data_IF_597993427658
#
_entry.id   IF_597993427658
#
_cell.length_a   1.000
_cell.length_b   1.000
_cell.length_c   1.000
_cell.angle_alpha   90.00
_cell.angle_beta   90.00
_cell.angle_gamma   90.00
#
_symmetry.space_group_name_H-M   'P 1'
#
loop_
_entity.id
_entity.type
_entity.pdbx_description
1 polymer ?
#
# COMPACT_ATOMS: atom_id res chain seq x y z
N UNK A 1 -61.77 -17.91 3.66
CA UNK A 1 -61.62 -16.42 4.16
C UNK A 1 -60.56 -15.83 4.41
N UNK A 2 -59.27 -15.89 3.20
CA UNK A 2 -59.00 -14.07 2.63
C UNK A 2 -58.38 -13.43 4.11
N UNK A 3 -56.91 -12.71 3.85
CA UNK A 3 -56.69 -12.45 2.82
C UNK A 3 -55.29 -12.14 3.38
N UNK A 4 -53.89 -11.86 2.10
CA UNK A 4 -53.31 -11.10 1.87
C UNK A 4 -52.42 -10.26 3.01
N UNK A 5 -50.67 -10.60 2.70
CA UNK A 5 -50.21 -9.80 1.98
C UNK A 5 -49.32 -10.23 1.36
N UNK A 6 -48.64 -10.44 -0.40
CA UNK A 6 -47.58 -10.57 -0.77
C UNK A 6 -46.46 -8.81 -0.28
N UNK A 7 -45.78 -9.09 -0.38
CA UNK A 7 -44.26 -8.16 -0.37
C UNK A 7 -43.58 -8.78 -0.56
N UNK A 8 -42.75 -9.18 -2.12
CA UNK A 8 -41.88 -9.15 -3.16
C UNK A 8 -41.76 -8.18 -3.41
N UNK A 9 -40.21 -7.46 -2.92
CA UNK A 9 -39.80 -6.32 -3.03
C UNK A 9 -39.27 -6.60 -4.10
N UNK A 10 -39.35 -6.78 -5.46
CA UNK A 10 -38.02 -6.40 -6.71
C UNK A 10 -37.25 -5.00 -6.46
N UNK A 11 -36.39 -5.48 -5.72
CA UNK A 11 -35.26 -4.39 -5.85
C UNK A 11 -34.14 -4.89 -7.38
N UNK A 12 -34.78 -4.40 -8.62
CA UNK A 12 -33.73 -4.62 -9.70
C UNK A 12 -32.75 -3.75 -9.55
N UNK A 13 -31.86 -4.27 -8.98
CA UNK A 13 -30.44 -4.00 -9.21
C UNK A 13 -29.81 -4.30 -9.86
N UNK A 14 -29.95 -3.56 -11.45
CA UNK A 14 -29.29 -3.74 -12.37
C UNK A 14 -27.22 -3.22 -11.65
N UNK A 15 -26.64 -3.80 -12.01
CA UNK A 15 -25.43 -3.30 -11.53
C UNK A 15 -24.87 -3.66 -13.05
N UNK A 16 -24.57 -2.02 -13.50
CA UNK A 16 -24.63 -1.53 -14.71
C UNK A 16 -23.03 -0.87 -14.87
N UNK A 17 -21.82 -1.79 -15.75
CA UNK A 17 -20.87 -1.16 -16.13
C UNK A 17 -19.70 -1.06 -15.19
N UNK A 18 -18.71 -2.22 -14.98
CA UNK A 18 -17.44 -1.78 -14.68
C UNK A 18 -16.85 -1.15 -15.12
N UNK A 19 -16.56 0.24 -14.38
CA UNK A 19 -15.49 1.58 -15.36
C UNK A 19 -13.95 0.61 -14.97
N UNK A 20 -13.60 0.60 -15.36
CA UNK A 20 -12.10 0.46 -15.28
C UNK A 20 -11.07 1.48 -15.18
N UNK A 21 -10.93 2.12 -14.44
CA UNK A 21 -10.17 3.21 -13.78
C UNK A 21 -8.86 2.53 -14.16
N UNK A 22 -8.21 2.57 -15.59
CA UNK A 22 -6.77 2.61 -15.96
C UNK A 22 -6.09 4.13 -15.41
N UNK A 23 -5.66 4.01 -13.88
CA UNK A 23 -4.84 4.83 -13.55
C UNK A 23 -3.56 4.75 -14.19
N UNK A 24 -3.23 5.18 -15.78
CA UNK A 24 -2.37 5.77 -16.44
C UNK A 24 -1.40 6.63 -15.28
N UNK A 25 -0.20 6.78 -15.52
CA UNK A 25 0.51 7.46 -14.40
C UNK A 25 0.86 8.46 -15.49
N UNK A 26 0.38 9.43 -15.60
CA UNK A 26 0.57 10.80 -16.43
C UNK A 26 2.01 11.54 -16.20
N UNK A 27 2.90 10.83 -17.13
CA UNK A 27 4.00 11.57 -17.24
C UNK A 27 3.85 13.28 -17.31
N UNK A 28 3.84 13.78 -16.32
CA UNK A 28 4.12 15.16 -15.67
C UNK A 28 5.83 15.35 -16.66
N UNK A 29 5.56 15.85 -17.70
CA UNK A 29 6.84 16.94 -18.32
C UNK A 29 6.69 18.30 -18.33
N UNK A 30 7.60 18.76 -16.89
CA UNK A 30 7.51 19.93 -16.91
C UNK A 30 9.37 20.04 -17.20
N UNK A 31 9.50 21.10 -17.88
CA UNK A 31 11.06 21.19 -18.34
C UNK A 31 11.05 22.78 -17.37
N UNK A 32 12.45 23.36 -16.98
CA UNK A 32 12.58 24.60 -17.40
C UNK A 32 12.67 25.99 -16.18
N UNK A 33 13.03 26.07 -15.42
CA UNK A 33 13.61 27.84 -15.33
C UNK A 33 13.74 28.05 -13.64
N UNK A 34 14.95 28.63 -13.38
CA UNK A 34 15.41 29.45 -12.52
C UNK A 34 15.27 29.74 -11.16
N UNK A 35 16.34 29.83 -10.54
CA UNK A 35 16.28 30.25 -8.84
C UNK A 35 17.80 30.23 -8.36
N UNK A 36 18.67 30.16 -8.86
CA UNK A 36 19.64 30.40 -7.99
C UNK A 36 19.75 31.04 -6.87
N UNK A 37 19.88 30.58 -5.85
CA UNK A 37 19.94 31.71 -4.15
C UNK A 37 21.50 31.19 -3.58
N UNK A 38 22.20 31.99 -3.63
CA UNK A 38 23.36 32.47 -2.81
C UNK A 38 22.83 32.33 -1.35
N UNK A 39 23.43 32.34 -0.47
CA UNK A 39 23.07 32.05 0.55
C UNK A 39 24.43 31.89 1.32
N UNK A 40 25.31 33.30 1.06
CA UNK A 40 26.77 33.39 1.98
C UNK A 40 26.27 33.82 3.81
N UNK A 41 27.54 33.09 4.37
CA UNK A 41 26.87 33.45 5.83
C UNK A 41 28.30 32.49 6.18
N UNK A 42 29.56 33.66 6.53
CA UNK A 42 30.89 33.33 7.81
C UNK A 42 30.26 32.42 9.32
N UNK A 43 31.14 31.47 9.69
CA UNK A 43 32.52 31.64 9.66
C UNK A 43 32.94 31.26 11.23
N UNK A 44 33.99 30.36 10.98
CA UNK A 44 34.82 30.25 12.16
C UNK A 44 36.53 29.17 11.88
N UNK A 45 37.04 29.85 12.17
CA UNK A 45 38.75 29.40 11.77
C UNK A 45 39.05 28.76 12.24
N UNK A 46 40.41 27.55 11.32
CA UNK A 46 41.16 26.92 12.24
C UNK A 46 42.47 26.81 11.34
N UNK A 47 43.58 27.12 11.73
CA UNK A 47 44.92 26.36 11.61
C UNK A 47 45.61 26.40 10.09
N UNK A 48 46.12 27.53 9.73
CA UNK A 48 47.42 27.19 8.80
C UNK A 48 48.20 26.29 8.66
N UNK A 49 48.54 25.50 7.58
CA UNK A 49 48.93 24.17 7.59
C UNK A 49 49.81 24.16 5.99
N UNK A 50 50.37 24.70 5.31
CA UNK A 50 50.75 24.84 4.14
C UNK A 50 51.22 23.06 3.52
N UNK A 51 50.89 22.64 2.24
CA UNK A 51 51.97 22.61 0.63
C UNK A 51 51.18 21.83 -0.15
N UNK A 52 51.51 22.02 -1.37
CA UNK A 52 52.00 20.98 -2.34
C UNK A 52 50.53 20.22 -3.07
N UNK A 53 49.49 21.04 -3.79
CA UNK A 53 49.51 20.09 -5.56
C UNK A 53 49.80 18.68 -5.54
N UNK A 54 48.38 17.80 -5.48
CA UNK A 54 48.51 16.95 -6.71
C UNK A 54 47.71 15.49 -6.45
N UNK A 55 46.09 16.61 -6.57
CA UNK A 55 45.05 15.77 -6.91
C UNK A 55 43.85 16.12 -7.22
N UNK A 56 43.82 16.88 -8.55
CA UNK A 56 42.43 17.50 -9.30
C UNK A 56 42.04 16.14 -10.33
N UNK A 57 42.33 15.22 -9.62
CA UNK A 57 41.17 13.89 -10.36
C UNK A 57 40.83 12.80 -9.07
N UNK A 58 40.29 13.11 -7.96
CA UNK A 58 39.54 12.39 -7.17
C UNK A 58 38.38 12.72 -6.20
N UNK A 59 37.44 13.27 -6.93
CA UNK A 59 36.56 14.38 -6.35
C UNK A 59 34.63 13.94 -6.99
N UNK A 60 35.11 12.82 -8.01
CA UNK A 60 34.24 12.09 -8.73
C UNK A 60 34.18 10.49 -8.58
N UNK A 61 33.90 10.43 -7.58
CA UNK A 61 34.04 8.53 -7.00
C UNK A 61 33.41 8.94 -5.73
N UNK A 62 31.99 8.23 -6.08
CA UNK A 62 31.62 7.60 -4.57
C UNK A 62 30.16 7.91 -4.49
N UNK A 63 29.29 8.88 -5.10
CA UNK A 63 27.75 8.58 -4.84
C UNK A 63 27.03 8.01 -6.01
N UNK A 64 27.41 6.67 -5.11
CA UNK A 64 26.49 5.44 -6.00
C UNK A 64 24.75 5.84 -5.77
N UNK A 65 24.29 6.42 -6.23
CA UNK A 65 22.93 6.50 -5.02
C UNK A 65 22.75 6.26 -3.80
N UNK A 66 23.59 5.64 -3.11
CA UNK A 66 23.18 5.29 -1.68
C UNK A 66 22.81 6.05 -0.64
N UNK A 67 23.44 7.42 -0.84
CA UNK A 67 23.04 8.99 -0.37
C UNK A 67 22.03 9.23 -0.26
N UNK A 68 21.26 9.20 -1.52
CA UNK A 68 19.80 9.87 -1.94
C UNK A 68 18.61 8.96 -1.02
N UNK A 69 19.06 7.29 -1.50
CA UNK A 69 18.09 6.43 -0.26
C UNK A 69 18.35 6.43 1.03
N UNK A 70 19.95 6.67 1.30
CA UNK A 70 19.72 7.27 3.33
C UNK A 70 19.13 8.25 3.62
N UNK A 71 19.09 9.50 2.78
CA UNK A 71 18.55 10.89 3.07
C UNK A 71 17.18 10.19 3.01
N UNK A 72 16.48 9.57 2.27
CA UNK A 72 14.63 9.49 1.72
C UNK A 72 14.80 8.88 3.09
N UNK A 73 15.28 7.42 3.53
CA UNK A 73 15.11 6.19 4.79
C UNK A 73 15.26 7.34 5.74
N UNK A 74 16.31 7.75 5.94
CA UNK A 74 16.58 9.03 7.60
C UNK A 74 16.64 7.89 8.50
N UNK A 75 15.70 8.23 9.51
CA UNK A 75 15.56 7.17 10.61
C UNK A 75 15.24 5.73 10.72
N UNK A 76 14.79 5.84 9.28
CA UNK A 76 13.67 4.61 9.23
C UNK A 76 14.42 3.27 9.11
N UNK A 77 15.98 3.20 9.17
CA UNK A 77 17.21 2.26 9.29
C UNK A 77 16.33 1.88 10.98
N UNK A 78 15.57 2.15 11.99
CA UNK A 78 15.04 1.49 13.22
C UNK A 78 14.17 0.26 12.74
N UNK A 79 13.87 -0.13 11.18
CA UNK A 79 13.40 -1.18 10.75
C UNK A 79 14.38 -1.93 10.87
N UNK A 80 16.01 -2.24 11.03
CA UNK A 80 16.33 -3.44 11.02
C UNK A 80 17.00 -3.57 12.82
N UNK A 81 15.77 -3.20 13.85
CA UNK A 81 15.56 -3.45 15.21
C UNK A 81 15.74 -4.28 15.21
N UNK A 82 15.48 -5.72 15.88
CA UNK A 82 14.82 -7.27 16.08
C UNK A 82 13.36 -6.67 16.32
N UNK A 83 13.15 -8.07 15.79
CA UNK A 83 11.45 -8.18 15.82
C UNK A 83 10.50 -8.45 17.09
N UNK A 84 11.30 -8.61 18.44
CA UNK A 84 10.94 -8.32 20.11
C UNK A 84 11.15 -6.65 20.32
N UNK A 85 12.13 -5.86 19.46
CA UNK A 85 12.34 -4.53 19.85
C UNK A 85 11.25 -3.41 19.13
N UNK A 86 10.89 -4.50 18.26
CA UNK A 86 9.75 -3.21 17.26
C UNK A 86 8.27 -3.97 18.18
N UNK A 87 7.58 -4.77 18.54
CA UNK A 87 6.61 -5.37 18.90
C UNK A 87 6.37 -4.71 20.26
N UNK A 88 7.97 -4.60 21.52
CA UNK A 88 8.41 -3.87 22.48
C UNK A 88 8.26 -2.19 22.39
N UNK A 89 8.15 -1.68 21.45
CA UNK A 89 8.47 -0.55 20.99
C UNK A 89 7.31 0.69 21.63
N UNK A 90 7.56 1.39 22.29
CA UNK A 90 6.21 2.62 22.77
C UNK A 90 5.90 2.88 21.31
N UNK A 91 4.23 3.39 21.32
CA UNK A 91 3.57 3.50 20.04
C UNK A 91 4.00 4.48 19.19
N UNK A 92 4.27 5.82 19.75
CA UNK A 92 4.49 7.32 19.20
C UNK A 92 6.04 7.18 18.34
N UNK A 93 7.20 5.88 19.07
CA UNK A 93 8.33 5.64 18.89
C UNK A 93 8.44 5.35 17.49
N UNK A 94 9.98 5.62 17.04
CA UNK A 94 9.96 5.50 15.31
C UNK A 94 10.05 3.74 15.08
N UNK A 95 10.28 2.69 16.24
CA UNK A 95 10.02 1.45 15.98
C UNK A 95 8.23 1.14 16.36
N UNK A 96 8.03 1.53 17.51
CA UNK A 96 6.55 1.49 17.32
C UNK A 96 5.81 2.09 15.92
N UNK A 97 5.50 3.07 15.67
CA UNK A 97 5.37 3.33 14.27
C UNK A 97 5.53 2.51 13.36
N UNK A 98 7.17 2.01 12.80
CA UNK A 98 7.41 1.15 12.31
C UNK A 98 6.54 -0.56 12.59
N UNK A 99 6.38 -1.05 13.55
CA UNK A 99 5.56 -2.03 13.98
C UNK A 99 4.26 -1.90 13.53
N UNK A 100 3.30 -0.79 13.38
CA UNK A 100 1.84 -0.02 13.19
C UNK A 100 1.83 -0.01 11.77
N UNK A 101 2.74 0.66 10.50
CA UNK A 101 3.05 -0.04 9.67
C UNK A 101 3.53 -1.52 9.21
N UNK A 102 3.56 -2.10 9.57
CA UNK A 102 3.68 -3.17 9.03
C UNK A 102 2.75 -4.14 9.37
N UNK A 103 1.98 -4.21 10.11
CA UNK A 103 0.88 -4.79 10.94
C UNK A 103 -0.02 -4.21 10.27
N UNK A 104 -0.21 -2.90 9.47
CA UNK A 104 -1.08 -2.08 9.02
C UNK A 104 -0.80 -3.06 7.40
N UNK A 105 0.36 -3.52 7.20
CA UNK A 105 1.09 -3.55 5.56
C UNK A 105 0.16 -5.60 5.77
N UNK A 106 0.67 -5.87 6.41
CA UNK A 106 -0.11 -7.67 7.24
C UNK A 106 -1.29 -7.66 6.76
N UNK A 107 -2.30 -6.74 7.26
CA UNK A 107 -3.22 -6.83 7.61
C UNK A 107 -4.42 -6.47 5.99
N UNK A 108 -3.40 -5.99 5.61
CA UNK A 108 -3.99 -5.33 3.85
C UNK A 108 -3.74 -6.85 3.05
N UNK A 109 -2.80 -7.25 3.12
CA UNK A 109 -2.52 -8.72 2.66
C UNK A 109 -3.40 -9.62 2.75
N UNK A 110 -3.96 -9.65 3.80
CA UNK A 110 -4.71 -10.56 4.58
C UNK A 110 -6.17 -10.61 3.97
N UNK A 111 -6.31 -8.76 4.01
CA UNK A 111 -7.65 -8.52 3.60
C UNK A 111 -7.72 -8.59 1.92
N UNK A 112 -6.99 -8.58 0.97
CA UNK A 112 -6.77 -8.96 -0.18
C UNK A 112 -7.16 -10.19 -0.36
N UNK A 113 -6.39 -11.61 0.38
CA UNK A 113 -6.50 -12.60 0.10
C UNK A 113 -8.12 -12.83 0.27
N UNK A 114 -8.35 -12.75 1.22
CA UNK A 114 -10.20 -12.83 1.87
C UNK A 114 -10.71 -12.42 0.55
N UNK A 115 -10.67 -11.27 -0.33
CA UNK A 115 -11.19 -10.67 -1.10
C UNK A 115 -10.70 -11.67 -2.52
N UNK A 116 -9.65 -11.71 -2.86
CA UNK A 116 -9.82 -13.12 -3.75
C UNK A 116 -10.31 -14.09 -4.06
N UNK A 117 -10.01 -14.71 -2.25
CA UNK A 117 -11.07 -16.20 -2.31
C UNK A 117 -12.46 -15.79 -2.43
N UNK A 118 -12.96 -14.86 -2.16
CA UNK A 118 -14.25 -14.58 -2.25
C UNK A 118 -14.40 -14.22 -3.64
N UNK A 119 -14.01 -13.85 -4.49
CA UNK A 119 -13.94 -13.33 -6.10
C UNK A 119 -14.21 -14.52 -6.65
N UNK A 120 -13.11 -15.89 -6.59
CA UNK A 120 -13.13 -17.04 -7.12
C UNK A 120 -14.35 -18.23 -6.75
N UNK A 121 -14.23 -17.88 -5.60
CA UNK A 121 -16.11 -18.72 -5.14
C UNK A 121 -17.12 -17.95 -5.46
N UNK A 122 -17.40 -16.48 -6.53
CA UNK A 122 -18.29 -16.08 -6.66
C UNK A 122 -18.31 -16.29 -8.42
N UNK A 123 -16.86 -16.00 -9.31
CA UNK A 123 -16.88 -16.44 -10.18
C UNK A 123 -17.27 -17.55 -10.41
N UNK A 124 -16.87 -18.67 -9.54
CA UNK A 124 -16.70 -20.13 -9.68
C UNK A 124 -18.15 -20.56 -10.04
N UNK A 125 -19.07 -19.95 -8.82
CA UNK A 125 -20.38 -20.38 -8.67
C UNK A 125 -21.48 -19.71 -10.57
N UNK A 126 -21.18 -18.46 -10.58
CA UNK A 126 -21.75 -17.88 -11.69
C UNK A 126 -20.99 -18.65 -13.53
N UNK A 127 -20.05 -19.44 -13.40
CA UNK A 127 -19.48 -19.51 -14.08
C UNK A 127 -19.73 -21.41 -14.29
N UNK A 128 -20.78 -21.82 -13.03
CA UNK A 128 -21.57 -23.22 -13.72
C UNK A 128 -22.51 -23.24 -14.59
N UNK A 129 -22.16 -24.88 -15.50
CA UNK A 129 -23.54 -25.22 -16.16
C UNK A 129 -24.60 -25.17 -15.80
N UNK A 130 -25.58 -25.30 -16.84
CA UNK A 130 -26.99 -26.39 -15.98
C UNK A 130 -27.01 -27.37 -15.43
N UNK A 131 -26.01 -28.56 -16.08
CA UNK A 131 -25.74 -29.54 -15.84
C UNK A 131 -25.13 -29.60 -14.47
N UNK A 132 -23.82 -29.02 -14.16
CA UNK A 132 -23.45 -28.73 -13.53
C UNK A 132 -24.21 -28.18 -12.01
N UNK A 133 -24.63 -27.32 -12.05
CA UNK A 133 -26.02 -26.69 -10.76
C UNK A 133 -26.83 -27.76 -10.91
N UNK A 134 -27.56 -28.40 -11.83
CA UNK A 134 -28.19 -30.03 -11.23
C UNK A 134 -27.59 -31.54 -10.41
N UNK A 135 -25.95 -31.07 -10.95
CA UNK A 135 -25.72 -31.91 -9.67
C UNK A 135 -25.09 -31.37 -8.54
N UNK A 136 -24.60 -29.52 -8.47
CA UNK A 136 -24.23 -29.81 -7.03
C UNK A 136 -25.38 -29.22 -6.36
N UNK A 137 -26.39 -29.13 -6.81
CA UNK A 137 -27.44 -28.06 -6.09
C UNK A 137 -29.06 -28.71 -6.56
N UNK A 138 -29.25 -30.50 -6.37
CA UNK A 138 -30.50 -31.00 -6.57
C UNK A 138 -31.94 -30.79 -6.00
N UNK A 139 -32.01 -30.23 -5.36
CA UNK A 139 -32.82 -29.62 -4.26
C UNK A 139 -32.94 -28.16 -4.46
N UNK A 140 -32.00 -26.99 -5.09
CA UNK A 140 -31.94 -26.01 -5.41
C UNK A 140 -31.35 -25.34 -4.66
N UNK A 141 -31.37 -24.08 -4.41
CA UNK A 141 -30.86 -23.05 -3.46
C UNK A 141 -29.06 -22.34 -4.19
N UNK A 142 -28.56 -22.87 -5.46
CA UNK A 142 -28.25 -22.16 -6.45
C UNK A 142 -28.37 -20.69 -6.44
N UNK A 143 -28.96 -20.37 -6.50
CA UNK A 143 -29.41 -18.28 -6.24
C UNK A 143 -29.03 -17.79 -4.96
N UNK A 144 -29.10 -18.84 -3.39
CA UNK A 144 -29.50 -18.22 -2.40
C UNK A 144 -27.42 -17.95 -2.35
N UNK A 145 -26.81 -19.04 -2.67
CA UNK A 145 -25.58 -19.32 -3.28
C UNK A 145 -24.64 -18.63 -3.85
N UNK A 146 -25.16 -17.85 -4.91
CA UNK A 146 -24.68 -16.89 -5.64
C UNK A 146 -24.90 -15.58 -4.77
N UNK A 147 -26.13 -15.73 -4.30
CA UNK A 147 -26.68 -14.51 -4.02
C UNK A 147 -25.47 -13.97 -2.05
N UNK A 148 -25.31 -15.44 -1.44
CA UNK A 148 -24.48 -15.04 -0.18
C UNK A 148 -22.76 -14.92 -0.93
N UNK A 149 -22.70 -15.54 -1.86
CA UNK A 149 -21.55 -15.05 -2.70
C UNK A 149 -21.03 -13.96 -2.81
N UNK A 150 -22.05 -13.02 -3.87
CA UNK A 150 -21.94 -11.65 -3.99
C UNK A 150 -21.83 -11.29 -2.83
N UNK A 151 -22.91 -11.28 -1.67
CA UNK A 151 -22.68 -10.50 -0.40
C UNK A 151 -21.43 -10.66 0.04
N UNK A 152 -20.44 -12.27 0.21
CA UNK A 152 -19.19 -11.97 0.70
C UNK A 152 -17.95 -11.18 0.05
N UNK A 153 -17.88 -11.12 -1.45
CA UNK A 153 -17.31 -10.64 -1.97
C UNK A 153 -17.32 -9.29 -2.23
N UNK A 154 -18.44 -8.22 -1.98
CA UNK A 154 -18.76 -6.69 -1.60
C UNK A 154 -18.30 -6.65 -0.26
N UNK A 155 -18.49 -7.28 0.66
CA UNK A 155 -18.08 -7.18 2.30
C UNK A 155 -16.18 -7.27 2.57
N UNK A 156 -15.79 -8.54 1.31
CA UNK A 156 -13.85 -8.38 1.09
C UNK A 156 -13.84 -7.33 0.77
N UNK A 157 -14.36 -6.84 -0.19
CA UNK A 157 -13.58 -5.48 -0.92
C UNK A 157 -13.75 -4.58 -0.11
N UNK A 158 -14.95 -3.91 0.35
CA UNK A 158 -14.97 -2.77 1.35
C UNK A 158 -13.79 -3.30 2.31
N UNK A 159 -13.16 -4.20 2.92
CA UNK A 159 -12.69 -4.84 4.05
C UNK A 159 -11.02 -4.71 3.38
N UNK A 160 -10.93 -4.94 2.58
CA UNK A 160 -9.49 -4.69 1.78
C UNK A 160 -9.67 -2.84 1.24
N UNK A 161 -10.50 -2.24 1.30
CA UNK A 161 -10.68 -0.80 0.76
C UNK A 161 -9.97 -0.31 1.92
N UNK A 162 -11.05 -0.65 3.15
CA UNK A 162 -10.40 -0.30 4.52
C UNK A 162 -9.27 -0.83 5.00
N UNK A 163 -8.97 -2.03 5.02
CA UNK A 163 -6.95 -1.88 5.20
C UNK A 163 -5.89 -1.56 4.26
N UNK A 164 -6.04 -0.96 3.21
CA UNK A 164 -5.16 -0.54 2.08
C UNK A 164 -5.06 1.19 2.69
N UNK A 165 -6.55 1.73 3.32
CA UNK A 165 -6.45 2.99 3.68
C UNK A 165 -6.03 3.21 4.79
N UNK A 166 -5.89 2.01 5.94
CA UNK A 166 -5.03 2.44 7.47
C UNK A 166 -3.41 2.01 7.02
N UNK A 167 -3.42 0.91 5.84
CA UNK A 167 -2.02 1.38 5.67
C UNK A 167 -0.92 2.30 5.26
N UNK A 168 -2.11 2.99 3.87
CA UNK A 168 -1.74 4.18 3.49
C UNK A 168 -1.33 5.58 4.85
N UNK A 169 -2.55 5.30 5.85
CA UNK A 169 -2.33 6.30 6.64
C UNK A 169 -1.39 6.12 7.31
N UNK A 170 -1.06 4.74 8.08
CA UNK A 170 -0.11 4.81 8.97
C UNK A 170 1.45 5.24 8.00
N UNK A 171 1.61 4.35 6.90
CA UNK A 171 2.75 5.36 5.75
C UNK A 171 2.81 6.94 6.29
N UNK A 172 1.82 7.34 6.13
CA UNK A 172 1.56 8.67 6.15
C UNK A 172 2.44 9.11 7.82
N UNK A 173 1.98 8.41 8.80
CA UNK A 173 1.75 8.96 10.19
C UNK A 173 3.40 8.53 10.04
N UNK A 174 4.11 7.03 10.09
CA UNK A 174 5.66 7.10 9.89
C UNK A 174 6.36 8.05 8.97
N UNK A 175 6.20 8.50 7.94
CA UNK A 175 7.16 9.27 7.56
C UNK A 175 6.88 10.93 7.74
N UNK A 176 5.65 11.26 8.73
CA UNK A 176 5.14 12.29 8.58
C UNK A 176 4.95 13.19 7.49
N UNK A 177 3.90 12.72 6.66
CA UNK A 177 3.70 13.30 5.56
C UNK A 177 4.60 12.94 4.19
N UNK A 178 5.82 12.55 4.02
CA UNK A 178 6.97 12.46 3.59
C UNK A 178 6.63 11.52 2.42
N UNK A 179 6.43 11.96 1.06
CA UNK A 179 6.48 10.69 -0.38
C UNK A 179 7.92 10.25 0.24
N UNK A 180 7.86 9.17 0.11
CA UNK A 180 8.49 8.13 -0.08
C UNK A 180 9.51 7.90 -1.90
N UNK A 181 10.32 7.59 -2.60
CA UNK A 181 10.34 6.82 -3.77
C UNK A 181 9.89 5.65 -3.85
N UNK A 182 9.59 4.94 -5.10
CA UNK A 182 9.78 3.38 -5.57
C UNK A 182 10.87 2.43 -4.43
N UNK A 183 12.06 3.47 -4.68
CA UNK A 183 13.27 2.87 -4.07
C UNK A 183 13.25 2.57 -2.74
N UNK A 184 12.79 3.70 -2.18
CA UNK A 184 12.83 3.83 -1.06
C UNK A 184 11.34 2.85 -0.31
N UNK A 185 10.37 3.12 -0.73
CA UNK A 185 9.48 2.04 -0.06
C UNK A 185 9.66 0.49 -0.28
N UNK A 186 10.40 -0.12 -1.45
CA UNK A 186 10.57 -1.21 -1.32
C UNK A 186 12.01 -1.70 -0.64
N UNK A 187 12.90 -0.24 -0.63
CA UNK A 187 14.23 -0.81 0.56
C UNK A 187 13.46 -0.76 2.16
N UNK A 188 12.42 -0.36 2.58
CA UNK A 188 11.76 -0.52 3.73
C UNK A 188 10.60 -1.28 3.52
N UNK A 189 9.81 -2.03 3.14
CA UNK A 189 9.49 -3.24 2.85
C UNK A 189 10.17 -4.15 3.52
N UNK A 190 11.47 -4.46 2.18
CA UNK A 190 12.48 -5.24 2.56
C UNK A 190 13.21 -5.42 3.83
N UNK A 191 13.51 -3.81 4.51
CA UNK A 191 13.99 -4.07 6.08
C UNK A 191 12.42 -4.67 6.94
N UNK A 192 11.44 -4.61 6.99
CA UNK A 192 10.28 -5.02 7.79
C UNK A 192 9.92 -6.55 7.51
N UNK A 193 10.49 -6.95 6.40
CA UNK A 193 10.06 -8.14 6.18
C UNK A 193 8.40 -8.50 5.22
N UNK A 194 8.18 -7.42 4.63
CA UNK A 194 7.26 -7.44 3.72
C UNK A 194 7.06 -7.98 2.47
#
# INVERSE_FOLDING_TARGET
MTSRLKMIAKNSLSVLAVSTLVLTSATAAFAERGGNGNGNGNGNSNGNGNNSSNSAEARNNGNNGRGELARELRGLNAAHANANALANAAPNSMPGRLNGYKLAQESAAQANAVETAAQDEYDRLIGLTEEEIAAQYPEGGYEDAVLNAAQTLQVASDDAAAAQAIAAESLVVLTDGRVLSDAAMAELHRLLGL
#
